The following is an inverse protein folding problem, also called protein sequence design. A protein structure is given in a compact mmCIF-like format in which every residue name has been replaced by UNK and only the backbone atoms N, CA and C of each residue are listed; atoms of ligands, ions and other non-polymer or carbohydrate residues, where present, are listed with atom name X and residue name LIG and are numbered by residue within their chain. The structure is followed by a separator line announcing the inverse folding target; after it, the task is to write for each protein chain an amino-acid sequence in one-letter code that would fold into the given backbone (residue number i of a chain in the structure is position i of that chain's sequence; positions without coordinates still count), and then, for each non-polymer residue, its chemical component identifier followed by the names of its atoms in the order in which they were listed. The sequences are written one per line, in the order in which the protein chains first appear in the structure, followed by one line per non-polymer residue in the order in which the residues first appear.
data_IF_158290515895
#
_entry.id   IF_158290515895
#
_cell.length_a   1.000
_cell.length_b   1.000
_cell.length_c   1.000
_cell.angle_alpha   90.00
_cell.angle_beta   90.00
_cell.angle_gamma   90.00
#
_symmetry.space_group_name_H-M   'P 1'
#
loop_
_entity.id
_entity.type
_entity.pdbx_description
1 polymer ?
#
# COMPACT_ATOMS: atom_id res chain seq x y z
N UNK A 1 18.84 -12.68 -0.68
CA UNK A 1 18.33 -13.66 -0.95
C UNK A 1 17.59 -13.97 -2.55
N UNK A 2 17.79 -14.66 -3.17
CA UNK A 2 16.90 -14.55 -4.54
C UNK A 2 15.19 -14.96 -4.26
N UNK A 3 14.76 -14.42 -5.49
CA UNK A 3 13.47 -14.55 -5.29
C UNK A 3 13.23 -15.44 -6.33
N UNK A 4 12.76 -17.12 -6.30
CA UNK A 4 12.83 -18.44 -7.12
C UNK A 4 11.20 -18.04 -7.70
N UNK A 5 10.46 -18.04 -6.96
CA UNK A 5 8.86 -18.26 -7.33
C UNK A 5 7.86 -16.48 -7.08
N UNK A 6 7.74 -15.95 -8.20
CA UNK A 6 7.33 -14.79 -8.58
C UNK A 6 5.84 -14.60 -8.98
N UNK A 7 4.66 -14.49 -8.22
CA UNK A 7 3.38 -13.54 -9.13
C UNK A 7 3.21 -12.19 -9.24
N UNK A 8 3.31 -11.76 -9.89
CA UNK A 8 2.42 -10.75 -10.42
C UNK A 8 1.50 -10.35 -11.22
N UNK A 9 0.07 -10.03 -10.07
CA UNK A 9 -1.33 -9.64 -10.63
C UNK A 9 -1.39 -8.33 -11.16
N UNK A 10 -2.51 -8.01 -11.86
CA UNK A 10 -2.19 -6.63 -12.56
C UNK A 10 -4.13 -7.45 -12.88
N UNK A 11 -4.36 -6.21 -12.86
CA UNK A 11 -5.81 -5.16 -13.86
C UNK A 11 -5.68 -5.89 -15.09
N UNK A 12 -6.83 -7.06 -15.61
CA UNK A 12 -6.94 -7.60 -16.94
C UNK A 12 -6.63 -7.07 -18.28
N UNK A 13 -6.97 -6.06 -18.42
CA UNK A 13 -6.52 -4.99 -19.57
C UNK A 13 -4.68 -4.85 -19.66
N UNK A 14 -3.76 -5.18 -18.54
CA UNK A 14 -2.46 -5.18 -18.75
C UNK A 14 -1.49 -6.08 -18.90
N UNK A 15 -2.49 -7.07 -18.47
CA UNK A 15 -1.83 -8.45 -18.47
C UNK A 15 -0.56 -8.89 -19.57
N UNK A 16 -1.59 -8.96 -21.36
CA UNK A 16 -0.19 -8.93 -22.20
C UNK A 16 0.49 -7.54 -22.28
N UNK A 17 0.68 -6.26 -21.74
CA UNK A 17 1.21 -5.20 -21.66
C UNK A 17 2.48 -5.67 -20.72
N UNK A 18 2.26 -5.83 -19.68
CA UNK A 18 3.00 -6.54 -18.60
C UNK A 18 3.88 -7.80 -19.37
N UNK A 19 3.06 -8.36 -19.80
CA UNK A 19 3.92 -10.05 -20.87
C UNK A 19 5.04 -9.28 -21.72
N UNK A 20 4.59 -8.50 -22.25
CA UNK A 20 5.55 -8.03 -23.45
C UNK A 20 6.95 -7.02 -23.01
N UNK A 21 6.66 -6.36 -22.24
CA UNK A 21 7.21 -5.68 -21.47
C UNK A 21 8.70 -6.39 -20.79
N UNK A 22 8.41 -7.17 -19.70
CA UNK A 22 8.88 -7.78 -19.24
C UNK A 22 10.03 -9.01 -19.67
N UNK A 23 9.27 -9.34 -20.75
CA UNK A 23 10.17 -10.27 -21.97
C UNK A 23 11.33 -9.47 -22.57
N UNK A 24 10.13 -8.32 -23.71
CA UNK A 24 11.74 -6.92 -24.18
C UNK A 24 12.57 -6.75 -23.52
N UNK A 25 12.26 -6.04 -22.49
CA UNK A 25 13.19 -4.77 -21.50
C UNK A 25 13.86 -5.43 -20.89
N UNK A 26 13.09 -6.72 -20.34
CA UNK A 26 14.20 -7.19 -19.06
C UNK A 26 14.98 -8.79 -19.65
N UNK A 27 14.38 -9.26 -20.68
CA UNK A 27 14.74 -11.44 -20.58
C UNK A 27 13.88 -11.93 -19.90
N UNK A 28 12.79 -11.34 -19.05
CA UNK A 28 12.08 -12.16 -18.36
C UNK A 28 10.67 -13.15 -18.92
N UNK A 29 10.77 -14.20 -18.71
CA UNK A 29 10.00 -15.06 -19.32
C UNK A 29 8.33 -15.53 -18.12
N UNK A 30 7.72 -15.22 -17.96
CA UNK A 30 6.54 -15.16 -17.32
C UNK A 30 5.25 -16.09 -18.02
N UNK A 31 4.97 -16.77 -17.40
CA UNK A 31 3.46 -17.54 -17.70
C UNK A 31 2.22 -16.66 -17.70
N UNK A 32 1.55 -16.86 -18.61
CA UNK A 32 -0.17 -15.91 -18.50
C UNK A 32 -0.77 -17.12 -17.58
N UNK A 33 -0.72 -16.66 -16.87
CA UNK A 33 -2.31 -18.02 -16.69
C UNK A 33 -3.77 -17.32 -16.41
N UNK A 34 -4.57 -18.05 -17.24
CA UNK A 34 -5.99 -17.79 -16.96
C UNK A 34 -6.64 -19.25 -17.11
N UNK A 35 -8.28 -19.76 -16.43
CA UNK A 35 -8.87 -20.74 -16.57
C UNK A 35 -8.47 -21.57 -17.30
N UNK A 36 -8.42 -21.19 -18.86
CA UNK A 36 -7.86 -22.11 -19.89
C UNK A 36 -6.47 -22.94 -19.97
N UNK A 37 -5.55 -22.08 -19.24
CA UNK A 37 -4.32 -22.55 -18.80
C UNK A 37 -4.14 -23.50 -17.11
N UNK A 38 -4.95 -22.87 -16.34
CA UNK A 38 -5.07 -23.74 -15.28
C UNK A 38 -5.83 -25.11 -15.72
N UNK A 39 -7.26 -25.44 -16.36
CA UNK A 39 -7.61 -26.67 -16.98
C UNK A 39 -6.37 -27.17 -17.54
N UNK A 40 -5.75 -26.82 -18.54
CA UNK A 40 -4.27 -27.59 -18.71
C UNK A 40 -3.85 -28.13 -18.34
N UNK A 41 -3.10 -27.85 -17.04
CA UNK A 41 -2.29 -27.87 -16.42
C UNK A 41 -3.16 -28.98 -15.09
N UNK A 42 -4.07 -28.74 -15.40
CA UNK A 42 -5.35 -29.84 -14.35
C UNK A 42 -4.97 -31.50 -14.68
N UNK A 43 -4.85 -31.10 -16.56
CA UNK A 43 -5.63 -31.86 -17.69
C UNK A 43 -4.45 -33.34 -17.57
N UNK A 44 -3.21 -32.40 -17.20
CA UNK A 44 -1.85 -32.85 -17.58
C UNK A 44 -1.45 -33.70 -16.19
N UNK A 45 -2.09 -33.15 -15.12
CA UNK A 45 -1.63 -33.75 -13.84
C UNK A 45 -2.61 -33.86 -12.66
N UNK A 46 -3.61 -34.45 -12.78
CA UNK A 46 -5.03 -34.82 -12.32
C UNK A 46 -5.05 -34.40 -10.92
N UNK A 47 -5.49 -33.81 -9.97
CA UNK A 47 -5.33 -33.49 -8.65
C UNK A 47 -4.67 -32.58 -8.02
N UNK A 48 -3.48 -32.09 -8.92
CA UNK A 48 -1.91 -31.08 -8.13
C UNK A 48 -2.56 -29.48 -8.88
N UNK A 49 -2.12 -28.65 -7.78
CA UNK A 49 -2.43 -27.30 -8.23
C UNK A 49 -1.53 -27.14 -9.37
N UNK A 50 -2.75 -26.14 -9.64
CA UNK A 50 -1.95 -25.66 -11.70
C UNK A 50 -0.54 -24.87 -11.25
N UNK A 51 -0.99 -23.86 -9.96
CA UNK A 51 0.07 -22.89 -9.87
C UNK A 51 1.39 -23.68 -9.44
N UNK A 52 1.32 -24.83 -9.33
CA UNK A 52 2.44 -25.41 -9.25
C UNK A 52 3.61 -25.46 -10.03
N UNK A 53 2.75 -25.69 -11.29
CA UNK A 53 3.85 -25.90 -12.49
C UNK A 53 4.35 -25.14 -13.01
N UNK A 54 4.51 -23.72 -12.88
CA UNK A 54 5.36 -22.33 -13.28
C UNK A 54 5.98 -21.47 -11.80
N UNK A 55 6.95 -21.12 -12.09
CA UNK A 55 7.86 -20.39 -11.43
C UNK A 55 7.87 -18.85 -11.36
N UNK A 56 7.31 -18.57 -12.12
CA UNK A 56 7.18 -16.71 -12.81
C UNK A 56 5.48 -16.69 -13.72
N UNK A 57 5.01 -16.22 -13.16
CA UNK A 57 3.60 -16.23 -13.04
C UNK A 57 2.86 -14.80 -13.41
N UNK A 58 2.29 -14.76 -14.23
CA UNK A 58 1.06 -13.41 -14.66
C UNK A 58 0.04 -13.49 -14.86
N UNK A 59 -0.61 -13.26 -13.93
CA UNK A 59 -2.42 -13.25 -14.08
C UNK A 59 -3.02 -12.00 -13.85
N UNK A 60 -4.54 -11.91 -13.79
CA UNK A 60 -5.28 -11.37 -13.66
C UNK A 60 -5.79 -11.14 -12.07
N UNK A 61 -5.42 -10.09 -11.52
CA UNK A 61 -6.18 -9.98 -10.26
C UNK A 61 -7.84 -10.51 -10.16
N UNK A 62 -8.76 -10.28 -11.20
CA UNK A 62 -9.88 -10.03 -11.48
C UNK A 62 -9.97 -11.88 -11.56
N UNK A 63 -9.43 -12.56 -12.16
CA UNK A 63 -9.56 -13.52 -12.56
C UNK A 63 -9.41 -14.62 -10.93
N UNK A 64 -8.24 -14.12 -10.50
CA UNK A 64 -8.22 -15.36 -9.20
C UNK A 64 -9.35 -14.61 -8.26
N UNK A 65 -9.90 -13.47 -7.72
CA UNK A 65 -10.55 -13.06 -7.15
C UNK A 65 -11.71 -13.17 -7.34
N UNK A 66 -12.43 -13.42 -8.27
CA UNK A 66 -13.89 -14.11 -8.76
C UNK A 66 -13.78 -15.83 -8.86
N UNK A 67 -12.53 -16.24 -8.47
CA UNK A 67 -12.98 -17.93 -8.43
C UNK A 67 -12.19 -18.22 -6.98
N UNK A 68 -12.64 -18.75 -5.64
CA UNK A 68 -12.41 -19.20 -4.58
C UNK A 68 -11.44 -20.39 -5.46
N UNK A 69 -12.03 -21.29 -5.58
CA UNK A 69 -11.10 -22.13 -6.16
C UNK A 69 -9.43 -21.86 -6.41
N UNK A 70 -9.21 -20.74 -7.39
CA UNK A 70 -8.07 -20.23 -8.17
C UNK A 70 -7.44 -18.97 -6.56
N UNK A 71 -8.32 -18.58 -5.94
CA UNK A 71 -7.49 -17.90 -5.01
C UNK A 71 -7.04 -18.93 -3.78
N UNK A 72 -7.33 -20.11 -3.26
CA UNK A 72 -7.16 -20.71 -2.80
C UNK A 72 -5.18 -21.52 -3.00
N UNK A 73 -5.60 -22.01 -4.59
CA UNK A 73 -4.54 -22.79 -5.01
C UNK A 73 -3.96 -22.17 -5.45
N UNK A 74 -3.66 -20.55 -5.80
CA UNK A 74 -2.23 -19.70 -5.89
C UNK A 74 -1.87 -19.25 -4.81
N UNK A 75 -2.83 -19.01 -3.53
CA UNK A 75 -2.56 -18.23 -1.93
C UNK A 75 -1.60 -19.85 -1.56
N UNK A 76 -2.14 -21.41 -1.97
CA UNK A 76 -0.60 -22.07 -1.57
C UNK A 76 0.00 -22.90 -2.00
N UNK A 77 0.50 -22.03 -3.69
CA UNK A 77 1.36 -22.11 -4.16
C UNK A 77 2.79 -21.77 -3.59
N UNK A 78 2.81 -20.92 -2.89
CA UNK A 78 4.11 -20.36 -1.97
C UNK A 78 4.88 -19.87 -2.98
N UNK A 79 4.41 -18.75 -2.40
CA UNK A 79 5.38 -17.33 -3.70
C UNK A 79 6.40 -16.61 -2.65
N UNK A 80 7.65 -16.45 -3.32
CA UNK A 80 8.63 -15.57 -2.94
C UNK A 80 8.64 -14.30 -2.95
N UNK A 81 7.72 -13.80 -3.70
CA UNK A 81 7.37 -12.47 -4.30
C UNK A 81 6.83 -12.33 -4.99
N UNK A 82 5.36 -11.19 -4.55
CA UNK A 82 3.96 -11.05 -4.92
C UNK A 82 4.22 -9.13 -5.58
N UNK A 83 3.98 -9.52 -6.86
CA UNK A 83 3.72 -7.98 -7.17
C UNK A 83 2.11 -7.56 -7.57
N UNK A 84 2.05 -6.96 -7.41
CA UNK A 84 0.64 -6.17 -7.30
C UNK A 84 0.61 -4.71 -8.23
N UNK A 85 -0.14 -4.93 -9.48
CA UNK A 85 0.20 -3.08 -10.19
C UNK A 85 -1.27 -3.22 -9.67
N UNK A 86 -1.02 -1.71 -9.97
CA UNK A 86 -2.36 -1.10 -10.00
C UNK A 86 -3.31 -0.87 -8.31
N UNK A 87 -2.21 -1.28 -7.16
CA UNK A 87 -2.90 -1.27 -5.99
C UNK A 87 -3.84 -0.42 -5.83
N UNK A 88 -3.77 0.47 -5.76
CA UNK A 88 -5.21 1.64 -5.40
C UNK A 88 -6.71 1.43 -5.84
N UNK A 89 -6.38 0.37 -6.32
CA UNK A 89 -8.11 -0.59 -6.90
C UNK A 89 -8.29 -1.63 -6.06
N UNK A 90 -6.95 -2.14 -4.66
CA UNK A 90 -7.77 -3.04 -3.60
C UNK A 90 -8.40 -1.92 -2.94
N UNK A 91 -9.71 -2.16 -2.79
CA UNK A 91 -10.77 -1.12 -2.05
C UNK A 91 -10.94 -1.84 -0.87
N UNK A 92 -10.28 -0.79 0.57
CA UNK A 92 -10.70 -1.15 1.75
C UNK A 92 -11.32 -0.45 2.55
N UNK A 93 -12.35 -0.31 3.64
CA UNK A 93 -12.97 0.29 4.71
C UNK A 93 -13.14 -0.61 5.99
N UNK A 94 -13.61 0.33 6.92
CA UNK A 94 -13.56 -0.39 8.37
C UNK A 94 -14.34 -1.62 8.10
N UNK A 95 -15.58 -1.66 7.47
CA UNK A 95 -17.09 -1.97 7.11
C UNK A 95 -16.75 -3.41 6.51
N UNK A 96 -15.50 -3.41 5.01
CA UNK A 96 -15.73 -3.83 4.11
C UNK A 96 -14.91 -4.15 3.01
N UNK A 97 -14.13 -4.86 2.77
CA UNK A 97 -12.93 -5.10 1.92
C UNK A 97 -13.71 -6.25 0.65
N UNK A 98 -12.71 -5.20 -0.62
CA UNK A 98 -12.89 -6.10 -1.70
C UNK A 98 -12.47 -7.37 -1.61
N UNK A 99 -12.80 -8.70 -2.88
CA UNK A 99 -12.33 -9.85 -3.16
C UNK A 99 -10.85 -9.87 -3.39
N UNK A 100 -10.56 -9.12 -4.24
CA UNK A 100 -9.39 -8.95 -4.36
C UNK A 100 -8.03 -7.89 -3.61
N UNK A 101 -8.63 -7.68 -2.28
CA UNK A 101 -7.71 -6.55 -1.18
C UNK A 101 -7.74 -7.81 -0.32
N UNK A 102 -8.78 -8.61 -0.11
CA UNK A 102 -8.90 -10.18 0.60
C UNK A 102 -7.91 -10.97 0.06
N UNK A 103 -8.05 -11.19 -1.19
CA UNK A 103 -6.98 -12.08 -1.97
C UNK A 103 -5.67 -11.97 -2.06
N UNK A 104 -5.71 -10.25 -1.85
CA UNK A 104 -3.74 -9.67 -1.92
C UNK A 104 -3.10 -9.72 -0.52
N UNK A 105 -4.29 -9.55 0.89
CA UNK A 105 -4.11 -9.93 2.18
C UNK A 105 -3.66 -11.35 2.61
N UNK A 106 -4.57 -12.46 1.79
CA UNK A 106 -3.95 -13.96 2.04
C UNK A 106 -2.55 -13.78 1.42
N UNK A 107 -2.18 -13.62 0.46
CA UNK A 107 -1.20 -13.44 -0.33
C UNK A 107 0.20 -12.88 0.42
N UNK A 108 0.06 -11.74 0.86
CA UNK A 108 1.10 -11.05 1.50
C UNK A 108 1.39 -11.34 2.98
N UNK A 109 -0.12 -12.41 3.50
CA UNK A 109 0.45 -13.27 4.59
C UNK A 109 1.35 -14.43 4.55
N UNK A 110 1.36 -15.51 3.65
CA UNK A 110 2.32 -16.48 3.31
C UNK A 110 3.36 -16.11 2.28
N UNK A 111 3.51 -14.98 1.99
CA UNK A 111 4.75 -15.02 0.90
C UNK A 111 5.84 -13.88 1.92
N UNK A 112 6.86 -14.48 1.97
CA UNK A 112 8.09 -12.88 2.21
C UNK A 112 8.05 -11.80 1.98
N UNK A 113 7.52 -12.18 0.95
CA UNK A 113 7.75 -10.13 -0.32
C UNK A 113 6.52 -9.95 -0.73
N UNK A 114 6.01 -8.70 -0.36
CA UNK A 114 4.64 -8.52 -1.02
C UNK A 114 5.21 -6.61 -1.93
N UNK A 115 4.95 -6.46 -3.12
CA UNK A 115 5.18 -5.11 -3.85
C UNK A 115 4.17 -4.72 -4.54
N UNK A 116 3.72 -3.44 -3.79
CA UNK A 116 2.53 -3.02 -4.71
C UNK A 116 2.95 -1.48 -4.94
N UNK A 117 2.39 -1.51 -6.24
CA UNK A 117 2.54 -0.51 -7.85
C UNK A 117 1.70 0.38 -7.50
N UNK A 118 1.42 1.66 -7.55
CA UNK A 118 0.57 2.39 -8.03
C UNK A 118 0.84 4.01 -8.34
N UNK A 119 0.22 4.17 -9.64
CA UNK A 119 1.18 6.07 -10.05
C UNK A 119 0.06 6.57 -9.14
N UNK A 120 -0.76 6.56 -8.19
CA UNK A 120 -1.49 7.41 -7.29
C UNK A 120 -1.78 6.98 -5.86
N UNK A 121 -0.66 6.92 -4.85
CA UNK A 121 -0.68 6.51 -3.73
C UNK A 121 -1.16 7.50 -2.88
N UNK A 122 -2.24 8.49 -3.21
CA UNK A 122 -2.70 9.46 -2.32
C UNK A 122 -4.25 9.25 -2.57
N UNK A 123 -4.78 9.11 -4.12
CA UNK A 123 -6.09 9.75 -4.57
C UNK A 123 -7.35 9.23 -4.00
N UNK A 124 -7.06 8.35 -3.26
CA UNK A 124 -8.29 7.16 -2.83
C UNK A 124 -8.57 7.71 -1.20
N UNK A 125 -7.68 8.60 -0.52
CA UNK A 125 -8.20 9.30 1.02
C UNK A 125 -7.68 8.33 1.72
N UNK A 126 -7.49 8.44 2.81
CA UNK A 126 -6.99 8.55 4.33
C UNK A 126 -7.17 6.37 4.60
N UNK A 127 -7.84 6.39 3.69
CA UNK A 127 -8.83 4.81 4.16
C UNK A 127 -8.17 3.85 2.85
N UNK A 128 -7.61 4.19 2.00
CA UNK A 128 -7.08 3.64 0.76
C UNK A 128 -5.22 3.95 1.11
N UNK A 129 -4.97 5.08 1.65
CA UNK A 129 -3.66 4.66 2.06
C UNK A 129 -3.35 3.82 3.12
N UNK A 130 -4.24 4.04 4.38
CA UNK A 130 -3.95 2.96 5.13
C UNK A 130 -4.35 1.35 5.19
N UNK A 131 -5.07 1.00 3.89
CA UNK A 131 -5.43 -0.12 3.58
C UNK A 131 -3.90 -1.03 2.51
N UNK A 132 -3.09 -0.42 2.19
CA UNK A 132 -1.93 -0.32 1.58
C UNK A 132 -0.93 -0.69 2.97
N UNK A 133 -0.79 0.41 3.42
CA UNK A 133 0.29 0.19 4.56
C UNK A 133 -0.18 -1.37 5.43
N UNK A 134 -1.28 -1.22 5.66
CA UNK A 134 -2.09 -2.73 6.37
C UNK A 134 -1.15 -3.51 5.50
N UNK A 135 -1.62 -3.82 4.05
CA UNK A 135 -0.93 -4.95 3.28
C UNK A 135 0.18 -5.54 3.45
N UNK A 136 1.15 -4.33 3.69
CA UNK A 136 2.95 -4.22 3.67
C UNK A 136 3.29 -4.22 5.34
N UNK A 137 2.48 -3.97 6.19
CA UNK A 137 2.85 -4.01 7.61
C UNK A 137 1.37 -4.33 8.13
N UNK A 138 0.42 -5.06 8.55
CA UNK A 138 -0.46 -5.41 9.17
C UNK A 138 0.11 -5.49 10.79
N UNK A 139 1.11 -5.50 11.64
CA UNK A 139 1.69 -5.53 12.85
C UNK A 139 0.97 -3.79 13.48
N UNK A 140 1.82 -3.22 12.28
CA UNK A 140 2.17 -1.47 12.51
C UNK A 140 0.81 -0.88 12.65
N UNK A 141 0.07 -1.64 11.14
CA UNK A 141 -1.26 -0.77 10.98
C UNK A 141 -2.63 -1.44 11.05
N UNK A 142 -2.83 -1.77 12.33
CA UNK A 142 -4.06 -2.78 12.61
C UNK A 142 -5.11 -1.77 13.26
N UNK A 143 -4.92 -0.45 13.47
CA UNK A 143 -6.10 0.42 14.02
C UNK A 143 -6.35 1.44 13.31
N UNK A 144 -7.24 1.81 12.47
CA UNK A 144 -7.99 2.78 11.50
C UNK A 144 -7.94 3.88 12.42
N UNK A 145 -8.33 3.77 13.16
CA UNK A 145 -9.21 5.35 14.52
C UNK A 145 -7.82 5.99 14.77
N UNK A 146 -6.67 5.04 15.24
CA UNK A 146 -5.36 5.56 15.91
C UNK A 146 -4.84 6.22 14.61
N UNK A 147 -4.41 5.34 13.37
CA UNK A 147 -4.25 6.07 12.28
C UNK A 147 -4.41 7.61 11.99
N UNK A 148 -5.69 7.19 11.58
CA UNK A 148 -6.52 8.80 11.45
C UNK A 148 -6.29 9.84 12.64
N UNK A 149 -6.55 9.95 13.55
CA UNK A 149 -5.86 10.50 14.96
C UNK A 149 -4.47 11.13 14.28
N UNK A 150 -3.41 10.32 14.34
CA UNK A 150 -2.27 10.36 13.75
C UNK A 150 -1.53 11.17 12.55
N UNK A 151 -2.73 10.90 11.63
CA UNK A 151 -2.64 11.59 10.68
C UNK A 151 -3.29 13.16 10.39
N UNK A 152 -3.89 13.39 11.23
CA UNK A 152 -4.64 14.86 11.52
C UNK A 152 -3.87 15.42 12.27
N UNK A 153 -3.17 14.67 13.42
CA UNK A 153 -1.92 15.51 14.49
C UNK A 153 -0.51 16.03 13.16
N UNK A 154 0.04 15.03 11.76
CA UNK A 154 0.76 14.96 10.83
C UNK A 154 0.51 16.60 10.41
N UNK A 155 -0.82 16.34 9.86
CA UNK A 155 -1.34 17.30 8.63
C UNK A 155 -0.65 19.12 9.36
N UNK A 156 -1.72 18.70 10.72
CA UNK A 156 -1.54 19.91 11.71
C UNK A 156 -0.26 20.45 11.96
N UNK A 157 0.82 19.78 12.05
CA UNK A 157 1.96 20.40 11.90
C UNK A 157 2.54 20.65 10.81
N UNK A 158 2.32 19.90 10.09
CA UNK A 158 2.54 20.38 7.96
C UNK A 158 1.92 21.78 8.02
N UNK A 159 0.86 21.79 8.11
CA UNK A 159 0.56 23.26 7.62
C UNK A 159 0.94 24.49 9.16
N UNK A 160 1.44 24.38 10.15
CA UNK A 160 2.05 25.08 11.14
C UNK A 160 3.65 25.43 10.61
N UNK A 161 4.25 24.61 10.44
CA UNK A 161 5.76 24.48 10.19
C UNK A 161 5.03 25.45 8.71
N UNK A 162 4.83 25.48 7.63
CA UNK A 162 4.72 26.14 6.52
C UNK A 162 4.34 27.25 6.64
N UNK A 163 3.22 27.72 8.04
CA UNK A 163 3.32 29.61 8.50
C UNK A 163 4.39 30.12 9.06
N UNK A 164 5.36 29.25 9.68
CA UNK A 164 6.45 29.37 10.49
C UNK A 164 7.48 29.55 9.19
N UNK A 165 7.81 28.95 7.70
CA UNK A 165 8.27 29.20 7.01
C UNK A 165 7.94 30.48 5.78
N UNK A 166 6.97 30.50 5.94
CA UNK A 166 6.46 31.59 4.99
C UNK A 166 6.38 32.97 6.11
N UNK A 167 6.74 33.10 7.75
CA UNK A 167 6.65 33.84 8.68
C UNK A 167 5.51 34.84 8.84
N UNK A 168 4.20 33.73 8.65
CA UNK A 168 2.82 34.26 9.12
C UNK A 168 2.83 33.75 10.87
N UNK A 169 2.04 34.78 11.00
CA UNK A 169 1.55 34.53 12.59
C UNK A 169 0.65 33.66 12.53
N UNK A 170 0.88 32.79 13.89
CA UNK A 170 0.17 31.62 14.25
C UNK A 170 -1.04 31.85 15.11
N UNK A 171 -2.21 31.32 14.98
CA UNK A 171 -3.35 31.85 15.48
C UNK A 171 -3.57 30.55 16.81
N UNK A 172 -4.35 30.78 17.64
CA UNK A 172 -4.37 30.58 19.03
C UNK A 172 -5.11 28.92 18.91
N UNK A 173 -5.33 28.73 17.52
CA UNK A 173 -5.79 27.02 17.51
C UNK A 173 -4.22 26.13 17.11
N UNK A 174 -3.56 27.42 16.59
CA UNK A 174 -2.11 26.36 16.44
C UNK A 174 -1.52 26.15 16.87
N UNK A 175 -1.23 27.27 18.51
CA UNK A 175 -0.91 27.18 20.05
C UNK A 175 -1.16 25.66 20.34
N UNK A 176 -2.68 25.49 20.58
CA UNK A 176 -3.35 24.50 20.97
C UNK A 176 -2.73 23.22 20.49
N UNK A 177 -2.99 23.08 19.05
CA UNK A 177 -2.24 21.59 18.73
C UNK A 177 -1.11 21.64 18.64
N UNK A 178 0.09 22.37 18.43
CA UNK A 178 1.40 22.20 18.71
C UNK A 178 1.95 21.86 20.41
N UNK A 179 0.60 22.28 21.35
CA UNK A 179 0.68 21.82 22.96
C UNK A 179 0.77 20.71 23.23
N UNK A 180 -1.03 20.09 22.21
CA UNK A 180 -0.74 18.60 21.97
C UNK A 180 0.29 17.34 21.64
N UNK A 181 0.80 17.84 20.19
CA UNK A 181 1.55 16.64 19.97
C UNK A 181 2.92 17.51 20.84
N UNK A 182 3.64 17.96 21.48
CA UNK A 182 4.88 18.26 22.15
C UNK A 182 4.85 18.10 23.86
N UNK A 183 3.51 17.26 24.00
CA UNK A 183 3.08 17.06 25.66
C UNK A 183 3.93 16.70 26.55
N UNK A 184 5.33 16.07 26.17
CA UNK A 184 6.47 16.18 26.30
C UNK A 184 7.44 17.05 26.82
N UNK A 185 7.67 18.09 26.30
CA UNK A 185 8.46 19.04 25.89
C UNK A 185 7.54 21.24 26.32
N UNK A 186 6.26 21.15 26.55
CA UNK A 186 6.35 22.49 26.52
C UNK A 186 7.01 23.48 26.99
N UNK A 187 7.96 23.44 27.65
CA UNK A 187 8.49 24.45 28.25
C UNK A 187 9.63 25.02 27.14
N UNK A 188 10.10 24.50 26.88
CA UNK A 188 11.15 24.54 25.40
C UNK A 188 9.86 24.62 24.08
N UNK A 189 9.18 24.47 23.96
CA UNK A 189 7.95 24.94 22.83
C UNK A 189 7.75 26.24 23.37
N UNK A 190 7.32 26.88 24.32
CA UNK A 190 6.77 28.11 24.81
C UNK A 190 7.83 29.13 24.46
N UNK A 191 9.15 28.46 25.07
CA UNK A 191 9.85 29.75 25.10
C UNK A 191 10.31 29.70 23.39
N UNK A 192 10.20 29.38 22.68
CA UNK A 192 10.86 29.11 20.67
C UNK A 192 9.36 29.70 20.56
N UNK A 193 8.22 29.29 20.29
CA UNK A 193 7.20 30.64 19.92
C UNK A 193 7.23 31.87 20.76
N UNK A 194 7.52 31.95 21.63
CA UNK A 194 7.84 33.31 21.95
C UNK A 194 8.49 34.18 21.42
N UNK A 195 9.87 33.67 21.38
CA UNK A 195 11.45 33.65 20.56
C UNK A 195 10.54 34.22 19.42
N UNK A 196 10.15 33.84 18.64
CA UNK A 196 9.32 34.02 16.94
C UNK A 196 8.78 34.84 16.85
N UNK A 197 7.83 34.87 18.25
CA UNK A 197 6.50 36.10 17.92
C UNK A 197 7.28 37.72 18.16
N UNK A 198 8.20 37.41 19.09
CA UNK A 198 9.44 38.39 19.70
C UNK A 198 9.91 39.17 18.10
N UNK A 199 10.47 38.57 17.21
CA UNK A 199 11.47 38.53 16.29
C UNK A 199 10.61 39.15 14.86
N UNK A 200 9.34 39.07 15.38
CA UNK A 200 8.45 39.51 13.87
C UNK A 200 8.07 41.08 14.69
N UNK A 201 7.68 41.13 15.79
CA UNK A 201 7.61 42.38 16.26
C UNK A 201 8.76 43.65 16.19
N UNK A 202 9.87 43.18 16.16
CA UNK A 202 11.27 43.61 16.35
C UNK A 202 11.43 44.30 14.70
N UNK A 203 10.74 43.40 13.47
CA UNK A 203 10.98 43.73 12.50
C UNK A 203 9.80 44.50 11.30
N UNK A 204 9.61 45.52 11.91
CA UNK A 204 8.31 46.69 11.59
C UNK A 204 8.65 48.14 12.20
N UNK A 205 10.26 48.48 12.11
CA UNK A 205 10.82 50.01 11.98
C UNK A 205 11.10 50.19 11.14
#
# INVERSE_FOLDING_TARGET
GKAERILILVPESLVHQWFVELLRRFNLWFSIYDEGRCRAAEKSSPGENPFLDGQMILCSVDFLANSEVRSEQAIEAGWDLVVVDEAHHLEWTPEKSSSEYELVEALGQKSPGLLLLTATPTQLGLEGHFARLRLLDPNRYSDFEGFQAESEGFESVARIAGKIVDEEGLSSSDHEALKLIFDKDLTGLEKRLADFEKGKRGGKD
#
